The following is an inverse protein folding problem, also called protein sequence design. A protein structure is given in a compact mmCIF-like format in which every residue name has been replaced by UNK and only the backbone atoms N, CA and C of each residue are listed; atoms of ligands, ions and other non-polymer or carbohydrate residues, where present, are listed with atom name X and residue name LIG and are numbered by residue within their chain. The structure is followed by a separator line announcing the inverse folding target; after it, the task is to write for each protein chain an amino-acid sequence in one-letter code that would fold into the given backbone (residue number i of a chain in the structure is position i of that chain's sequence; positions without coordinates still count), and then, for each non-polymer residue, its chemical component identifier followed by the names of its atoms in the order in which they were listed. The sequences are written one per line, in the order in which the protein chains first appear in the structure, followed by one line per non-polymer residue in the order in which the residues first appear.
data_IF_456541333102
#
_entry.id   IF_456541333102
#
_cell.length_a   1.000
_cell.length_b   1.000
_cell.length_c   1.000
_cell.angle_alpha   90.00
_cell.angle_beta   90.00
_cell.angle_gamma   90.00
#
_symmetry.space_group_name_H-M   'P 1'
#
loop_
_entity.id
_entity.type
_entity.pdbx_description
1 polymer ?
#
# COMPACT_ATOMS: atom_id res chain seq x y z
N UNK A 1 23.71 -15.11 -1.35
CA UNK A 1 24.32 -13.35 -1.37
C UNK A 1 22.93 -12.47 -0.78
N UNK A 2 23.03 -12.02 0.09
CA UNK A 2 22.07 -11.59 0.70
C UNK A 2 21.30 -9.77 0.36
N UNK A 3 21.04 -9.85 -0.97
CA UNK A 3 20.69 -8.96 -1.90
C UNK A 3 19.31 -8.25 -1.46
N UNK A 4 19.39 -7.55 -0.68
CA UNK A 4 17.29 -6.86 -0.22
C UNK A 4 17.21 -5.55 -1.09
N UNK A 5 16.53 -5.90 -1.63
CA UNK A 5 16.20 -4.32 -2.17
C UNK A 5 14.82 -3.99 -1.44
N UNK A 6 15.55 -2.61 -0.95
CA UNK A 6 14.52 -1.98 -0.29
C UNK A 6 13.85 -0.56 -1.01
N UNK A 7 13.02 -0.39 -1.22
CA UNK A 7 12.10 0.96 -2.30
C UNK A 7 10.98 1.31 -1.51
N UNK A 8 10.53 2.50 -1.85
CA UNK A 8 9.48 3.13 -1.43
C UNK A 8 8.09 2.87 -2.86
N UNK A 9 6.96 2.94 -1.81
CA UNK A 9 5.83 3.20 -3.05
C UNK A 9 5.06 4.50 -2.59
N UNK A 10 4.40 5.31 -3.46
CA UNK A 10 3.52 6.37 -2.73
C UNK A 10 1.90 6.04 -3.65
N UNK A 11 1.40 5.48 -2.91
CA UNK A 11 0.15 5.44 -3.75
C UNK A 11 -1.32 6.40 -2.92
N UNK A 12 -1.60 7.22 -4.37
CA UNK A 12 -2.55 8.11 -4.23
C UNK A 12 -3.96 7.53 -4.19
N UNK A 13 -4.77 7.82 -2.81
CA UNK A 13 -6.08 6.82 -2.97
C UNK A 13 -7.69 8.61 -3.13
N UNK A 14 -8.23 8.48 -4.09
CA UNK A 14 -9.18 9.18 -4.20
C UNK A 14 -10.52 8.65 -3.73
N UNK A 15 -10.76 8.80 -2.38
CA UNK A 15 -11.95 8.13 -1.65
C UNK A 15 -13.47 8.82 -1.85
N UNK A 16 -14.40 8.32 -3.13
CA UNK A 16 -15.38 9.41 -3.31
C UNK A 16 -16.49 8.83 -2.43
N UNK A 17 -16.38 8.22 -1.37
CA UNK A 17 -17.55 7.77 -0.34
C UNK A 17 -16.80 7.66 0.78
N UNK A 18 -16.23 8.77 1.39
CA UNK A 18 -16.06 8.37 2.67
C UNK A 18 -16.63 8.16 3.73
N UNK A 19 -17.69 8.22 3.90
CA UNK A 19 -18.59 8.24 4.74
C UNK A 19 -18.78 6.53 5.45
N UNK A 20 -18.69 5.59 3.89
CA UNK A 20 -19.27 4.62 3.54
C UNK A 20 -17.77 3.69 3.71
N UNK A 21 -17.22 4.11 3.47
CA UNK A 21 -15.83 3.44 3.19
C UNK A 21 -14.57 3.11 4.64
N UNK A 22 -14.62 1.87 4.85
CA UNK A 22 -13.82 1.51 5.61
C UNK A 22 -12.31 1.39 5.41
N UNK A 23 -11.74 2.71 5.49
CA UNK A 23 -10.44 3.21 5.35
C UNK A 23 -9.61 2.37 5.44
N UNK A 24 -9.34 1.76 6.73
CA UNK A 24 -8.47 1.04 7.06
C UNK A 24 -7.92 -0.49 6.38
N UNK A 25 -9.56 -0.93 6.45
CA UNK A 25 -9.83 -2.32 4.71
C UNK A 25 -8.82 -2.19 3.87
N UNK A 26 -9.43 -0.80 2.98
CA UNK A 26 -8.94 -0.04 1.74
C UNK A 26 -7.30 0.06 1.71
N UNK A 27 -6.76 0.47 3.12
CA UNK A 27 -5.42 0.54 3.43
C UNK A 27 -5.01 -0.98 3.31
N UNK A 28 -5.34 -2.18 3.49
CA UNK A 28 -5.30 -3.40 3.71
C UNK A 28 -4.79 -4.00 2.42
N UNK A 29 -6.16 -3.80 1.78
CA UNK A 29 -6.07 -4.05 0.18
C UNK A 29 -4.94 -3.44 -0.59
N UNK A 30 -5.13 -2.46 -0.27
CA UNK A 30 -4.03 -1.73 -1.13
C UNK A 30 -2.49 -2.09 -0.84
N UNK A 31 -2.12 -2.17 0.30
CA UNK A 31 -1.00 -2.72 0.87
C UNK A 31 -0.06 -4.22 0.02
N UNK A 32 -1.84 -4.86 0.34
CA UNK A 32 -1.57 -6.70 -0.29
C UNK A 32 -1.52 -6.07 -1.93
N UNK A 33 -1.71 -5.37 -2.35
CA UNK A 33 -1.70 -5.19 -3.82
C UNK A 33 -0.40 -4.82 -4.19
N UNK A 34 0.41 -4.41 -3.18
CA UNK A 34 1.60 -4.04 -3.48
C UNK A 34 3.11 -5.56 -3.62
N UNK A 35 2.43 -6.47 -3.18
CA UNK A 35 3.02 -7.66 -2.98
C UNK A 35 3.05 -8.22 -4.51
N UNK A 36 4.21 -8.79 -4.99
CA UNK A 36 4.95 -9.62 -5.99
C UNK A 36 5.05 -11.00 -5.85
N UNK A 37 5.48 -10.83 -4.39
CA UNK A 37 5.43 -12.17 -4.02
C UNK A 37 5.31 -12.53 -2.32
N UNK A 38 4.56 -13.59 -2.54
CA UNK A 38 4.35 -14.05 -1.02
C UNK A 38 5.06 -13.28 0.25
N UNK A 39 6.28 -13.76 0.49
CA UNK A 39 7.40 -13.31 1.31
C UNK A 39 7.87 -11.47 1.12
N UNK A 40 7.29 -10.90 0.19
CA UNK A 40 7.76 -8.74 0.10
C UNK A 40 7.16 -8.81 1.68
N UNK A 41 7.67 -8.32 2.02
CA UNK A 41 7.50 -7.14 3.15
C UNK A 41 6.73 -6.23 2.86
N UNK A 42 5.70 -5.52 3.32
CA UNK A 42 5.18 -4.33 2.92
C UNK A 42 4.92 -3.48 4.17
N UNK A 43 5.30 -2.73 4.27
CA UNK A 43 5.04 -1.79 5.54
C UNK A 43 4.47 -0.36 5.64
N UNK A 44 3.64 0.37 6.01
CA UNK A 44 2.74 1.71 5.98
C UNK A 44 3.84 2.34 6.60
N UNK A 45 4.86 3.31 5.92
CA UNK A 45 5.74 4.14 6.48
C UNK A 45 4.75 5.32 6.83
N UNK A 46 3.99 5.89 6.00
CA UNK A 46 3.11 7.27 6.27
C UNK A 46 1.68 7.35 5.69
N UNK A 47 1.05 8.00 6.39
CA UNK A 47 -0.88 8.01 5.87
C UNK A 47 -1.01 9.59 6.20
N UNK A 48 -1.04 10.14 4.86
CA UNK A 48 -1.04 11.51 4.99
C UNK A 48 -3.01 11.68 4.21
N UNK A 49 -3.84 12.21 5.00
CA UNK A 49 -4.56 12.73 4.79
C UNK A 49 -4.82 14.40 4.06
N UNK A 50 -4.89 14.76 3.01
CA UNK A 50 -5.25 16.28 2.51
C UNK A 50 -6.46 16.78 2.68
N UNK A 51 -7.19 15.45 3.25
CA UNK A 51 -8.67 15.73 3.72
C UNK A 51 -9.96 15.84 3.01
N UNK A 52 -10.71 16.90 2.53
CA UNK A 52 -11.60 16.75 2.07
C UNK A 52 -12.38 17.53 0.79
N UNK A 53 -12.19 16.51 -0.83
CA UNK A 53 -11.98 17.50 -1.60
C UNK A 53 -13.07 17.79 -2.55
N UNK A 54 -14.87 17.20 -2.20
CA UNK A 54 -15.85 17.25 -2.11
C UNK A 54 -16.61 17.00 -0.84
N UNK A 55 -18.21 17.11 -1.28
CA UNK A 55 -18.89 16.64 0.07
C UNK A 55 -19.10 15.34 0.50
N UNK A 56 -18.28 14.42 -0.45
CA UNK A 56 -18.43 13.21 -0.20
C UNK A 56 -17.11 12.33 0.07
N UNK A 57 -15.88 13.08 -0.76
CA UNK A 57 -14.82 12.36 -1.22
C UNK A 57 -13.30 12.72 -0.87
N UNK A 58 -12.54 12.64 -0.01
CA UNK A 58 -11.68 12.39 0.35
C UNK A 58 -10.23 11.98 -0.75
N UNK A 59 -8.94 12.91 -0.53
CA UNK A 59 -7.82 12.29 -1.16
C UNK A 59 -6.75 11.77 0.30
N UNK A 60 -6.33 11.14 0.02
CA UNK A 60 -5.25 10.48 0.85
C UNK A 60 -3.94 9.92 0.00
N UNK A 61 -2.75 10.10 0.42
CA UNK A 61 -1.78 9.68 0.21
C UNK A 61 -0.70 8.60 0.93
N UNK A 62 -0.86 7.23 0.78
CA UNK A 62 -0.41 6.07 1.72
C UNK A 62 1.37 5.96 0.61
N UNK A 63 2.23 5.81 1.88
CA UNK A 63 3.38 5.65 1.75
C UNK A 63 4.19 4.64 2.35
N UNK A 64 4.27 3.91 1.26
CA UNK A 64 4.87 2.12 1.85
C UNK A 64 6.23 1.92 1.70
N UNK A 65 6.65 1.44 2.46
CA UNK A 65 8.15 0.55 2.22
C UNK A 65 8.22 -0.41 1.89
N UNK A 66 9.39 -0.98 0.97
CA UNK A 66 8.85 -2.48 0.61
C UNK A 66 10.53 -3.18 0.59
N UNK A 67 10.17 -4.50 1.09
CA UNK A 67 11.23 -4.98 1.53
C UNK A 67 10.91 -6.35 0.52
N UNK A 68 11.83 -6.71 -0.33
CA UNK A 68 11.96 -7.75 -1.25
C UNK A 68 13.64 -8.64 -0.79
N UNK A 69 13.41 -9.36 -0.53
CA UNK A 69 14.62 -10.99 0.22
C UNK A 69 14.67 -11.33 -1.44
N UNK A 70 15.61 -11.60 -2.09
CA UNK A 70 15.84 -12.07 -3.52
C UNK A 70 16.21 -13.30 -3.28
N UNK A 71 17.05 -13.82 -2.54
CA UNK A 71 17.32 -15.28 -1.58
C UNK A 71 16.34 -16.04 -1.52
N UNK A 72 14.87 -15.09 -1.21
CA UNK A 72 13.82 -15.97 -0.56
C UNK A 72 12.58 -15.67 -0.91
N UNK A 73 12.23 -15.42 -1.77
CA UNK A 73 11.53 -14.63 -2.49
C UNK A 73 9.75 -15.35 -1.94
N UNK A 74 9.82 -16.54 -2.24
CA UNK A 74 8.93 -17.18 -1.62
C UNK A 74 8.11 -17.71 -3.42
N UNK A 75 6.07 -17.93 -3.47
CA UNK A 75 5.77 -18.11 -4.75
C UNK A 75 5.33 -16.66 -5.49
N UNK A 76 5.15 -16.18 -6.82
CA UNK A 76 4.65 -14.87 -7.33
C UNK A 76 3.20 -14.93 -7.48
N UNK A 77 2.71 -13.94 -6.77
CA UNK A 77 1.18 -13.67 -6.34
C UNK A 77 0.53 -13.17 -7.99
N UNK A 78 -0.03 -14.49 -8.38
CA UNK A 78 -0.56 -14.53 -9.21
C UNK A 78 -2.30 -13.92 -9.38
N UNK A 79 -2.40 -12.67 -9.36
CA UNK A 79 -3.73 -11.80 -9.35
C UNK A 79 -4.95 -12.49 -10.73
#
# INVERSE_FOLDING_TARGET
MNINTSYQVAVELNVINWDATNIGVTITEVRDSQKIYTNDIVEIQQVVDFGRVTERSHKILIIFNLTRDLDNLGEKIIL
#
